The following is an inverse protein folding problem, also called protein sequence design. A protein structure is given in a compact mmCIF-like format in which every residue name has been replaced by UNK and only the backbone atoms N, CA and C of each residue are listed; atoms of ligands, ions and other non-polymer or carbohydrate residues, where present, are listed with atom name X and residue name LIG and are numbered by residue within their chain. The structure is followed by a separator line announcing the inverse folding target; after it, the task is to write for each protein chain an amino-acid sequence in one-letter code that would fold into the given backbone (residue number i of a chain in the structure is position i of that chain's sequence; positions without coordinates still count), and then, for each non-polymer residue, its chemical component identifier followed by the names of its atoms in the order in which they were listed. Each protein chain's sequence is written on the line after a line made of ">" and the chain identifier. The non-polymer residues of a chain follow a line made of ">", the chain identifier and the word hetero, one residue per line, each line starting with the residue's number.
data_IF_165292908989
#
_entry.id   IF_165292908989
#
_cell.length_a   1.000
_cell.length_b   1.000
_cell.length_c   1.000
_cell.angle_alpha   90.00
_cell.angle_beta   90.00
_cell.angle_gamma   90.00
#
_symmetry.space_group_name_H-M   'P 1'
#
loop_
_entity.id
_entity.type
_entity.pdbx_description
1 polymer ?
#
# COMPACT_ATOMS: atom_id res chain seq x y z
N UNK A 1 6.38 -16.82 20.00
CA UNK A 1 5.70 -16.41 18.62
C UNK A 1 6.66 -16.66 17.49
N UNK A 2 7.93 -16.41 17.68
CA UNK A 2 8.92 -16.73 16.77
C UNK A 2 8.84 -17.95 16.28
N UNK A 3 9.24 -19.44 17.07
CA UNK A 3 9.23 -20.67 17.31
C UNK A 3 7.68 -20.89 16.08
N UNK A 4 6.73 -20.26 16.24
CA UNK A 4 5.29 -20.86 16.28
C UNK A 4 5.36 -20.41 14.29
N UNK A 5 6.09 -19.44 14.01
CA UNK A 5 6.07 -18.83 12.96
C UNK A 5 7.26 -19.63 12.20
N UNK A 6 8.38 -20.23 12.38
CA UNK A 6 9.57 -20.83 11.59
C UNK A 6 8.95 -22.11 11.78
N UNK A 7 7.93 -22.82 12.31
CA UNK A 7 7.57 -24.46 12.38
C UNK A 7 6.33 -23.87 11.01
N UNK A 8 5.53 -22.96 11.14
CA UNK A 8 4.69 -22.84 9.94
C UNK A 8 4.92 -22.67 8.98
N UNK A 9 6.35 -21.86 8.27
CA UNK A 9 6.92 -22.21 7.05
C UNK A 9 7.15 -23.48 6.75
N UNK A 10 7.95 -24.18 7.81
CA UNK A 10 8.87 -25.62 7.87
C UNK A 10 7.74 -26.95 7.41
N UNK A 11 6.44 -26.47 8.23
CA UNK A 11 5.56 -27.63 7.71
C UNK A 11 5.07 -26.85 6.15
N UNK A 12 5.52 -26.61 5.45
CA UNK A 12 5.31 -26.19 3.89
C UNK A 12 7.04 -26.29 3.03
N UNK A 13 7.92 -27.08 3.77
CA UNK A 13 9.09 -26.94 2.91
C UNK A 13 9.58 -25.16 3.06
N UNK A 14 9.44 -24.51 3.26
CA UNK A 14 9.99 -23.49 3.20
C UNK A 14 10.71 -22.80 4.34
N UNK A 15 12.23 -22.50 3.84
CA UNK A 15 13.37 -22.18 4.20
C UNK A 15 12.62 -20.75 5.25
N UNK A 16 13.46 -20.22 6.28
CA UNK A 16 13.16 -18.85 6.64
C UNK A 16 14.53 -18.50 7.18
N UNK A 17 15.17 -17.28 6.89
CA UNK A 17 16.48 -16.63 7.05
C UNK A 17 16.14 -15.39 7.97
N UNK A 18 16.69 -15.94 9.36
CA UNK A 18 16.59 -14.04 10.18
C UNK A 18 17.34 -13.04 8.96
N UNK A 19 16.81 -12.14 8.38
CA UNK A 19 17.66 -11.04 7.47
C UNK A 19 17.75 -9.82 8.86
N UNK A 20 16.87 -9.12 9.45
CA UNK A 20 17.29 -7.76 10.16
C UNK A 20 16.11 -8.09 11.91
N UNK A 21 16.96 -8.23 13.00
CA UNK A 21 17.03 -8.50 14.35
C UNK A 21 15.93 -7.27 14.53
N UNK A 22 14.79 -7.64 15.30
CA UNK A 22 14.10 -8.69 15.58
C UNK A 22 13.01 -8.92 14.84
N UNK A 23 12.60 -8.38 13.24
CA UNK A 23 11.66 -8.40 13.06
C UNK A 23 11.35 -8.61 11.43
N UNK A 24 12.65 -8.88 10.79
CA UNK A 24 12.56 -8.82 9.26
C UNK A 24 13.12 -10.57 8.96
N UNK A 25 12.02 -11.21 8.56
CA UNK A 25 12.47 -12.36 7.86
C UNK A 25 12.77 -12.45 6.65
N UNK A 26 13.12 -13.21 5.89
CA UNK A 26 13.89 -13.65 4.38
C UNK A 26 13.33 -14.90 4.01
N UNK A 27 11.92 -15.57 3.26
CA UNK A 27 12.18 -16.84 2.87
C UNK A 27 12.38 -17.01 1.39
N UNK A 28 13.44 -18.10 0.60
CA UNK A 28 13.41 -18.25 -0.59
C UNK A 28 12.64 -19.05 -0.73
N UNK A 29 12.17 -18.52 -1.84
CA UNK A 29 11.27 -19.92 -1.94
C UNK A 29 11.54 -20.36 -3.81
N UNK A 30 11.97 -21.71 -4.13
CA UNK A 30 11.98 -22.31 -5.39
C UNK A 30 10.48 -21.89 -6.39
N UNK A 31 11.19 -21.53 -7.61
CA UNK A 31 9.96 -21.06 -8.63
C UNK A 31 8.62 -22.09 -9.15
N UNK A 32 9.60 -23.57 -8.62
CA UNK A 32 8.51 -24.61 -8.85
C UNK A 32 7.29 -24.33 -7.85
N UNK A 33 7.22 -23.69 -6.53
CA UNK A 33 6.62 -23.73 -5.47
C UNK A 33 5.27 -23.20 -6.10
N UNK A 34 4.24 -23.78 -6.23
CA UNK A 34 2.81 -23.12 -7.16
C UNK A 34 2.50 -22.05 -6.07
N UNK A 35 2.37 -21.10 -7.11
CA UNK A 35 1.56 -19.86 -6.48
C UNK A 35 0.55 -19.45 -6.24
N UNK A 36 -0.48 -20.59 -6.24
CA UNK A 36 -1.85 -20.46 -5.34
C UNK A 36 -1.65 -21.62 -3.79
N UNK A 37 -0.82 -22.04 -3.83
CA UNK A 37 -0.14 -22.56 -2.68
C UNK A 37 0.07 -21.44 -1.47
N UNK A 38 1.16 -20.63 -2.26
CA UNK A 38 1.97 -19.88 -1.53
C UNK A 38 0.69 -18.68 -1.35
N UNK A 39 -0.15 -18.43 -1.50
CA UNK A 39 -1.39 -17.14 -1.45
C UNK A 39 -2.02 -17.43 -0.32
N UNK A 40 -2.55 -18.92 -0.61
CA UNK A 40 -3.47 -19.73 0.34
C UNK A 40 -2.53 -19.60 1.55
N UNK A 41 -1.31 -20.14 1.42
CA UNK A 41 -0.15 -20.40 3.43
C UNK A 41 -0.58 -18.90 3.87
N UNK A 42 -0.26 -17.67 2.72
CA UNK A 42 -0.12 -16.12 3.09
C UNK A 42 -1.48 -16.09 3.92
N UNK A 43 -2.26 -16.79 2.98
CA UNK A 43 -4.06 -16.15 3.91
C UNK A 43 -4.11 -16.85 5.39
N UNK A 44 -3.42 -17.82 5.60
CA UNK A 44 -3.46 -18.65 6.89
C UNK A 44 -2.73 -18.02 8.01
N UNK A 45 -1.58 -17.25 7.62
CA UNK A 45 -1.13 -16.44 8.38
C UNK A 45 -1.93 -15.31 9.34
N UNK A 46 -1.47 -15.21 10.40
CA UNK A 46 -2.22 -13.72 11.41
C UNK A 46 -2.19 -12.80 11.00
N UNK A 47 -2.75 -11.55 10.85
CA UNK A 47 -2.75 -10.37 10.82
C UNK A 47 -1.60 -9.90 11.35
N UNK A 48 -0.79 -10.21 11.98
CA UNK A 48 -0.26 -9.67 12.65
C UNK A 48 1.63 -9.69 11.91
N UNK A 49 1.17 -10.56 10.61
CA UNK A 49 2.66 -11.14 9.88
C UNK A 49 2.31 -10.50 8.19
N UNK A 50 3.08 -8.94 8.34
CA UNK A 50 2.99 -8.84 6.76
C UNK A 50 3.82 -9.57 5.50
N UNK A 51 3.61 -9.86 4.65
CA UNK A 51 4.49 -10.72 3.64
C UNK A 51 4.51 -9.89 2.23
N UNK A 52 5.89 -9.40 1.63
CA UNK A 52 5.87 -9.10 0.03
C UNK A 52 6.22 -10.30 -0.65
N UNK A 53 5.94 -10.80 -1.61
CA UNK A 53 6.54 -11.44 -2.93
C UNK A 53 7.10 -10.52 -3.75
N UNK A 54 8.63 -11.39 -3.88
CA UNK A 54 9.02 -10.21 -5.24
C UNK A 54 8.87 -11.56 -6.38
N UNK A 55 9.64 -10.37 -7.19
CA UNK A 55 9.13 -11.17 -9.10
C UNK A 55 10.24 -12.71 -8.76
N UNK A 56 9.88 -13.45 -9.31
CA UNK A 56 10.69 -14.64 -9.77
C UNK A 56 11.57 -14.47 -10.74
N UNK A 57 13.01 -14.70 -10.14
CA UNK A 57 14.20 -14.59 -11.01
C UNK A 57 15.29 -15.84 -10.90
N UNK A 58 16.36 -15.76 -12.00
CA UNK A 58 17.52 -16.58 -11.54
C UNK A 58 18.35 -16.48 -10.38
N UNK A 59 18.89 -17.45 -10.45
CA UNK A 59 19.20 -17.11 -8.73
C UNK A 59 20.63 -15.86 -8.59
N UNK A 60 20.98 -16.04 -9.39
CA UNK A 60 22.34 -14.69 -9.69
C UNK A 60 21.52 -13.47 -9.45
N UNK A 61 20.03 -13.66 -9.88
CA UNK A 61 19.13 -12.12 -9.61
C UNK A 61 18.38 -11.80 -8.18
N UNK A 62 19.09 -12.14 -7.39
CA UNK A 62 18.48 -12.69 -5.96
C UNK A 62 17.81 -11.46 -5.67
N UNK A 63 18.79 -10.77 -5.38
CA UNK A 63 19.09 -9.41 -4.98
C UNK A 63 17.61 -8.78 -5.68
N UNK A 64 17.78 -8.41 -6.94
CA UNK A 64 16.49 -8.15 -7.54
C UNK A 64 15.18 -8.65 -6.87
N UNK A 65 14.91 -9.61 -6.95
CA UNK A 65 13.96 -10.23 -6.04
C UNK A 65 13.51 -10.07 -5.13
N UNK A 66 13.99 -9.79 -4.06
CA UNK A 66 14.38 -8.96 -2.38
C UNK A 66 13.95 -7.66 -3.05
N UNK A 67 14.26 -6.63 -3.55
CA UNK A 67 14.07 -5.38 -3.84
C UNK A 67 12.87 -4.88 -4.59
N UNK A 68 11.89 -6.09 -5.14
CA UNK A 68 10.96 -6.28 -5.55
C UNK A 68 9.77 -6.66 -4.32
N UNK A 69 10.06 -7.68 -3.60
CA UNK A 69 9.64 -8.29 -2.18
C UNK A 69 9.20 -7.07 -1.35
N UNK A 70 10.16 -6.11 -1.14
CA UNK A 70 10.33 -5.43 -0.50
C UNK A 70 9.46 -3.80 -0.80
N UNK A 71 8.98 -3.72 -2.44
CA UNK A 71 8.17 -2.77 -2.72
C UNK A 71 7.02 -3.39 -2.49
N UNK A 72 6.40 -4.75 -2.64
CA UNK A 72 5.59 -5.54 -2.24
C UNK A 72 5.32 -5.57 -0.74
N UNK A 73 5.67 -5.87 0.45
CA UNK A 73 5.85 -4.90 1.53
C UNK A 73 5.27 -3.94 2.05
N UNK A 74 6.13 -3.00 1.63
CA UNK A 74 5.59 -1.42 1.50
C UNK A 74 4.89 -1.00 0.71
N UNK A 75 3.85 -1.62 0.23
CA UNK A 75 2.46 -1.65 -0.38
C UNK A 75 1.43 -2.02 0.47
N UNK A 76 1.62 -2.74 1.50
CA UNK A 76 0.54 -3.25 2.68
C UNK A 76 0.16 -1.98 3.55
N UNK A 77 -1.05 -1.45 3.11
CA UNK A 77 -1.48 -0.46 3.54
C UNK A 77 -3.10 -0.82 4.77
N UNK A 78 -3.24 -1.74 3.76
CA UNK A 78 -4.81 -1.91 4.23
C UNK A 78 -4.60 -2.92 5.48
N UNK A 79 -5.25 -3.10 6.12
CA UNK A 79 -5.39 -3.80 7.66
C UNK A 79 -5.70 -5.08 7.31
N UNK A 80 -6.45 -5.09 6.11
CA UNK A 80 -7.61 -6.24 5.84
C UNK A 80 -6.31 -7.49 5.21
N UNK A 81 -5.23 -7.01 4.57
CA UNK A 81 -4.67 -7.71 3.59
C UNK A 81 -3.02 -7.41 4.19
N UNK A 82 -2.60 -9.03 4.52
CA UNK A 82 -1.13 -9.32 5.23
C UNK A 82 -0.37 -10.01 3.82
N UNK A 83 -0.60 -9.93 2.92
CA UNK A 83 0.63 -9.70 1.34
C UNK A 83 0.14 -9.17 0.29
N UNK A 84 1.69 -9.27 -0.38
CA UNK A 84 1.08 -8.55 -1.55
C UNK A 84 1.69 -9.12 -2.46
N UNK A 85 1.58 -9.38 -3.48
CA UNK A 85 2.08 -9.53 -4.94
C UNK A 85 3.17 -8.68 -5.77
N UNK A 86 4.01 -8.54 -6.45
CA UNK A 86 5.25 -7.20 -7.16
C UNK A 86 3.98 -7.68 -8.59
N UNK A 87 4.14 -8.82 -9.15
CA UNK A 87 3.81 -8.82 -9.86
C UNK A 87 2.39 -8.27 -10.01
N UNK A 88 1.22 -8.08 -9.21
CA UNK A 88 -0.26 -7.10 -9.41
C UNK A 88 -0.04 -6.03 -8.95
N UNK A 89 1.34 -5.44 -8.49
CA UNK A 89 1.25 -3.75 -8.13
C UNK A 89 1.75 -3.25 -9.95
N UNK A 90 1.00 -2.13 -9.37
CA UNK A 90 1.29 -0.97 -10.72
C UNK A 90 1.80 0.60 -10.37
N UNK A 91 0.97 1.14 -8.96
CA UNK A 91 1.54 2.55 -8.90
C UNK A 91 2.61 2.64 -7.85
N UNK A 92 2.42 1.53 -7.03
CA UNK A 92 3.26 1.46 -5.71
C UNK A 92 4.66 0.70 -6.34
N UNK A 93 4.99 0.67 -7.69
CA UNK A 93 6.44 0.31 -7.99
C UNK A 93 7.19 1.86 -8.25
N UNK A 94 6.26 3.23 -8.44
CA UNK A 94 6.35 4.53 -9.10
C UNK A 94 6.58 4.68 -7.57
N UNK A 95 5.63 4.72 -6.25
CA UNK A 95 5.83 5.12 -5.12
C UNK A 95 7.10 4.79 -4.56
N UNK A 96 7.24 3.56 -4.84
CA UNK A 96 8.03 3.13 -4.14
C UNK A 96 9.54 3.13 -4.07
N UNK A 97 10.06 3.88 -5.48
CA UNK A 97 11.23 4.29 -6.02
C UNK A 97 11.52 6.14 -5.48
N UNK A 98 10.24 6.60 -4.80
CA UNK A 98 10.47 7.86 -4.57
C UNK A 98 11.81 8.15 -3.15
N UNK A 99 12.30 8.49 -3.39
CA UNK A 99 12.68 9.10 -2.08
C UNK A 99 12.27 10.03 -0.90
N UNK A 100 13.16 10.09 0.63
CA UNK A 100 11.98 10.39 1.59
C UNK A 100 12.42 11.77 1.43
N UNK A 101 13.00 12.53 0.59
CA UNK A 101 13.21 13.60 1.19
C UNK A 101 12.34 14.74 -0.39
N UNK A 102 12.28 13.75 -1.72
CA UNK A 102 11.41 14.39 -2.51
C UNK A 102 9.53 13.83 -2.10
N UNK A 103 9.56 12.35 -1.22
CA UNK A 103 8.49 12.28 -0.68
C UNK A 103 7.94 13.45 0.37
N UNK A 104 8.63 13.43 1.19
CA UNK A 104 8.73 14.80 2.42
C UNK A 104 8.09 16.05 1.05
N UNK A 105 8.95 16.72 0.58
CA UNK A 105 8.68 18.19 -0.55
C UNK A 105 7.17 17.60 -1.02
N UNK A 106 7.02 17.06 -1.21
CA UNK A 106 5.74 16.68 -2.16
C UNK A 106 4.32 16.52 -1.04
N UNK A 107 4.89 15.97 -0.22
CA UNK A 107 3.45 15.86 1.21
C UNK A 107 3.65 16.86 1.85
N UNK A 108 4.43 18.09 1.43
CA UNK A 108 4.69 19.43 2.18
C UNK A 108 3.59 20.04 1.15
N UNK A 109 3.74 20.25 0.29
CA UNK A 109 3.10 21.10 -0.94
C UNK A 109 1.57 20.85 -1.18
N UNK A 110 1.58 19.76 -0.92
CA UNK A 110 0.03 19.06 -1.29
C UNK A 110 -1.29 19.29 -0.26
N UNK A 111 -1.01 17.87 1.13
CA UNK A 111 -1.80 17.71 1.87
C UNK A 111 -1.26 17.50 3.41
N UNK A 112 -0.47 18.66 3.46
CA UNK A 112 0.21 18.44 4.85
C UNK A 112 -0.51 19.37 5.75
N UNK A 113 -1.58 20.58 5.23
CA UNK A 113 -2.30 21.52 5.79
C UNK A 113 -3.71 21.13 6.35
N UNK A 114 -3.77 19.53 5.48
CA UNK A 114 -5.64 18.55 5.79
C UNK A 114 -5.23 18.27 6.97
N UNK A 115 -6.42 18.31 7.42
CA UNK A 115 -6.92 17.07 8.56
C UNK A 115 -7.23 15.76 8.00
N UNK A 116 -7.17 15.13 9.17
CA UNK A 116 -7.38 13.57 8.92
C UNK A 116 -8.78 13.29 8.46
N UNK A 117 -10.10 14.17 8.95
CA UNK A 117 -11.23 14.32 8.30
C UNK A 117 -11.21 14.48 7.18
N UNK A 118 -10.45 15.64 6.36
CA UNK A 118 -10.33 16.10 5.01
C UNK A 118 -9.85 14.93 3.87
N UNK A 119 -8.79 14.52 4.83
CA UNK A 119 -7.89 13.59 4.31
C UNK A 119 -8.70 11.95 4.30
N UNK A 120 -9.39 11.78 4.91
CA UNK A 120 -10.48 10.60 4.92
C UNK A 120 -11.52 10.99 3.96
N UNK A 121 -12.33 12.07 3.40
CA UNK A 121 -13.17 12.53 2.31
C UNK A 121 -12.27 12.60 1.14
N UNK A 122 -11.21 12.84 1.18
CA UNK A 122 -10.30 12.80 0.05
C UNK A 122 -10.29 11.51 -0.82
N UNK A 123 -10.05 10.46 0.70
CA UNK A 123 -10.00 8.82 0.11
C UNK A 123 -11.18 8.10 -0.41
N UNK A 124 -12.03 8.53 0.41
CA UNK A 124 -13.39 8.11 -0.01
C UNK A 124 -14.05 8.94 -1.26
N UNK A 125 -13.41 10.00 -1.47
CA UNK A 125 -13.97 10.47 -3.01
C UNK A 125 -13.38 9.34 -4.43
N UNK A 126 -11.90 9.22 -3.95
CA UNK A 126 -11.19 9.09 -5.27
C UNK A 126 -11.51 7.46 -5.13
N UNK A 127 -11.46 6.27 -4.26
CA UNK A 127 -12.34 5.42 -4.23
C UNK A 127 -13.25 5.23 -4.80
N UNK A 128 -14.23 6.16 -4.74
CA UNK A 128 -15.72 5.89 -5.31
C UNK A 128 -15.66 7.12 -6.70
N UNK A 129 -14.07 6.91 -7.31
CA UNK A 129 -14.31 7.14 -8.99
C UNK A 129 -14.72 8.98 -8.85
N UNK A 130 -14.36 10.16 -7.98
CA UNK A 130 -14.88 11.24 -8.30
C UNK A 130 -16.42 11.53 -8.03
N UNK A 131 -16.85 10.43 -7.92
CA UNK A 131 -18.68 10.04 -7.58
C UNK A 131 -19.64 11.24 -6.29
N UNK A 132 -19.96 12.15 -6.65
CA UNK A 132 -20.60 13.19 -5.23
C UNK A 132 -21.63 11.91 -4.90
N UNK A 133 -22.64 11.40 -5.78
CA UNK A 133 -23.50 10.57 -5.01
C UNK A 133 -23.06 9.59 -4.57
N UNK A 134 -21.98 8.65 -5.03
CA UNK A 134 -21.59 6.94 -4.33
C UNK A 134 -20.71 7.56 -3.17
N UNK A 135 -20.30 8.67 -3.33
CA UNK A 135 -18.85 9.26 -1.75
C UNK A 135 -20.10 9.92 -1.23
N UNK A 136 -21.35 10.17 -1.22
CA UNK A 136 -22.06 11.10 -0.07
C UNK A 136 -22.83 10.28 0.58
N UNK A 137 -23.22 9.34 -0.64
CA UNK A 137 -23.84 7.84 0.49
C UNK A 137 -23.13 6.97 0.86
N UNK A 138 -21.83 6.65 0.94
CA UNK A 138 -20.47 5.80 1.46
C UNK A 138 -20.21 6.92 3.10
N UNK A 139 -20.11 8.32 2.89
CA UNK A 139 -19.88 8.70 3.97
C UNK A 139 -21.19 9.08 4.70
N UNK A 140 -22.43 8.75 4.27
CA UNK A 140 -23.47 9.17 5.34
C UNK A 140 -23.82 11.02 5.00
N UNK A 141 -23.52 11.30 4.14
CA UNK A 141 -23.79 12.97 4.00
C UNK A 141 -24.45 13.22 2.94
N UNK A 142 -24.96 14.61 3.10
CA UNK A 142 -25.67 15.02 1.94
C UNK A 142 -25.04 15.45 0.97
N UNK A 143 -25.12 15.42 -0.57
CA UNK A 143 -24.38 16.24 -1.32
C UNK A 143 -23.90 17.54 -1.25
N UNK A 144 -24.65 18.54 -0.73
CA UNK A 144 -24.11 19.63 -0.17
C UNK A 144 -22.83 19.41 0.57
N UNK A 145 -22.91 18.92 1.58
CA UNK A 145 -21.88 18.81 2.64
C UNK A 145 -20.53 18.19 2.43
N UNK A 146 -21.28 17.64 0.84
CA UNK A 146 -19.48 17.01 0.47
C UNK A 146 -18.87 17.93 -0.30
N UNK A 147 -19.79 18.48 -0.80
CA UNK A 147 -19.47 19.47 -2.03
C UNK A 147 -18.34 20.62 -1.14
N UNK A 148 -19.36 21.50 0.08
CA UNK A 148 -18.49 22.23 1.09
C UNK A 148 -17.36 22.00 1.58
N UNK A 149 -17.20 20.38 1.49
CA UNK A 149 -15.89 20.03 2.62
C UNK A 149 -14.63 20.17 1.33
N UNK A 150 -15.18 19.74 -0.09
CA UNK A 150 -14.46 19.90 -1.43
C UNK A 150 -14.06 20.90 -1.63
N UNK A 151 -14.83 22.26 -1.53
CA UNK A 151 -14.10 23.17 -1.60
C UNK A 151 -13.95 23.80 -0.33
N UNK A 152 -13.99 23.26 0.59
CA UNK A 152 -12.83 23.46 2.12
C UNK A 152 -11.53 23.12 1.64
N UNK A 153 -11.24 21.99 1.04
CA UNK A 153 -10.08 21.21 0.87
C UNK A 153 -9.40 22.09 -0.31
N UNK A 154 -10.09 21.97 -1.48
CA UNK A 154 -9.27 23.29 -2.27
C UNK A 154 -9.17 24.56 -1.63
N UNK A 155 -9.61 25.58 -0.76
CA UNK A 155 -9.10 26.57 -0.50
C UNK A 155 -7.90 26.33 0.43
N UNK A 156 -7.65 25.48 1.07
CA UNK A 156 -6.95 24.99 2.16
C UNK A 156 -5.40 24.62 1.53
N UNK A 157 -5.45 23.63 0.27
CA UNK A 157 -4.15 23.12 -0.34
C UNK A 157 -4.11 23.76 -2.05
N UNK A 158 -4.76 24.54 -2.16
CA UNK A 158 -5.11 25.33 -3.46
C UNK A 158 -5.05 24.09 -4.75
N UNK A 159 -5.65 22.83 -4.42
CA UNK A 159 -5.77 22.03 -5.66
C UNK A 159 -6.70 21.55 -5.69
N UNK A 160 -8.09 21.67 -6.45
CA UNK A 160 -9.15 21.16 -6.73
C UNK A 160 -9.66 19.82 -6.88
N UNK A 161 -9.79 19.15 -6.12
CA UNK A 161 -10.16 17.92 -5.98
C UNK A 161 -11.13 16.92 -7.39
N UNK A 162 -11.92 17.92 -7.95
CA UNK A 162 -12.83 17.98 -8.58
C UNK A 162 -12.08 17.84 -10.38
N UNK A 163 -10.74 18.44 -10.62
CA UNK A 163 -10.32 18.51 -11.18
C UNK A 163 -9.49 17.21 -11.85
N UNK A 164 -9.06 17.11 -12.76
CA UNK A 164 -8.31 15.65 -13.46
C UNK A 164 -6.77 15.75 -12.78
N UNK A 165 -6.40 16.93 -13.20
CA UNK A 165 -4.93 17.16 -12.88
C UNK A 165 -4.79 17.10 -11.22
N UNK A 166 -5.31 18.20 -10.72
CA UNK A 166 -4.99 18.36 -9.29
C UNK A 166 -5.68 17.03 -8.57
N UNK A 167 -6.96 16.37 -8.72
CA UNK A 167 -7.08 15.15 -8.46
C UNK A 167 -6.17 14.31 -8.20
N UNK A 168 -5.69 14.05 -9.70
CA UNK A 168 -4.40 13.26 -9.75
C UNK A 168 -3.36 13.45 -8.69
N UNK A 169 -2.50 14.38 -8.60
CA UNK A 169 -1.99 14.82 -7.69
C UNK A 169 -2.38 14.94 -6.29
N UNK A 170 -3.95 15.04 -5.83
CA UNK A 170 -3.87 15.05 -4.48
C UNK A 170 -3.90 13.35 -4.39
N UNK A 171 -4.57 12.37 -5.32
CA UNK A 171 -4.41 10.86 -5.28
C UNK A 171 -3.34 10.44 -4.88
N UNK A 172 -2.17 10.78 -5.82
CA UNK A 172 -0.74 10.31 -5.04
C UNK A 172 -0.39 10.45 -3.63
N UNK A 173 -0.85 11.91 -3.22
CA UNK A 173 -0.23 12.08 -2.10
C UNK A 173 -1.12 11.49 -1.15
N UNK A 174 -2.14 11.27 -1.68
CA UNK A 174 -2.61 10.57 -0.15
C UNK A 174 -2.11 8.64 -0.04
N UNK A 175 -1.59 7.79 -1.28
CA UNK A 175 -1.11 6.71 -1.74
C UNK A 175 0.16 7.03 -0.83
N UNK A 176 1.05 7.95 -1.48
CA UNK A 176 2.47 8.33 -0.79
C UNK A 176 2.22 8.40 0.52
N UNK A 177 1.36 8.95 1.21
CA UNK A 177 1.84 8.61 2.56
C UNK A 177 1.38 7.37 3.33
N UNK A 178 0.71 7.00 2.68
CA UNK A 178 0.29 5.08 3.39
C UNK A 178 1.35 4.25 3.01
N UNK A 179 2.44 4.64 2.15
CA UNK A 179 3.36 3.88 1.51
C UNK A 179 5.21 4.67 2.37
#
# INVERSE_FOLDING_TARGET
>A
MEEKILQMFADHSIRLYMFQYPQEYLAVIDASFPLEQLQTFCRTLSDSIQMGIGRTTDLFKVSSSYDTARIALNSLSEPDCNYALFDELTLEILLGSINETAASEFLQKTIALLDETDRSVLSCYFEHEQSLSRTSEALFLHKNTLQYKLDRIHKICGLNPRSFRDGVILYLALRLRTF
#
